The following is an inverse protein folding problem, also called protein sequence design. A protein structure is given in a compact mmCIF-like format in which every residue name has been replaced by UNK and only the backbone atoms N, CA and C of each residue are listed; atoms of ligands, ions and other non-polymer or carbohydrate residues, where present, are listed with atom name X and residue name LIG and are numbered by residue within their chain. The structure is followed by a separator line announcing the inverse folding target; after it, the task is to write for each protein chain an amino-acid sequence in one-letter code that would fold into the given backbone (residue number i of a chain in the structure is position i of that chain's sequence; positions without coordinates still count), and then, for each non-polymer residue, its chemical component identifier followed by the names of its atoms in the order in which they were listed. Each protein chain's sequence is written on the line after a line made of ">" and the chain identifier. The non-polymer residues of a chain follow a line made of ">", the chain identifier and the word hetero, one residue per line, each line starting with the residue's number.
data_IF_761781551878
#
_entry.id   IF_761781551878
#
_cell.length_a   1.000
_cell.length_b   1.000
_cell.length_c   1.000
_cell.angle_alpha   90.00
_cell.angle_beta   90.00
_cell.angle_gamma   90.00
#
_symmetry.space_group_name_H-M   'P 1'
#
loop_
_entity.id
_entity.type
_entity.pdbx_description
1 polymer ?
#
# COMPACT_ATOMS: atom_id res chain seq x y z
N UNK A 1 -12.14 10.48 6.40
CA UNK A 1 -11.40 9.91 5.16
C UNK A 1 -10.48 11.05 4.42
N UNK A 2 -10.12 11.33 3.29
CA UNK A 2 -11.22 12.04 2.47
C UNK A 2 -10.41 12.08 0.89
N UNK A 3 -10.71 11.32 -0.26
CA UNK A 3 -12.66 10.66 -0.21
C UNK A 3 -12.13 9.63 0.79
N UNK A 4 -10.69 8.71 0.64
CA UNK A 4 -10.26 7.26 1.22
C UNK A 4 -8.75 7.44 1.45
N UNK A 5 -8.27 8.06 2.33
CA UNK A 5 -6.81 8.14 2.11
C UNK A 5 -5.96 7.15 2.60
N UNK A 6 -5.57 6.53 1.42
CA UNK A 6 -5.27 5.11 2.12
C UNK A 6 -6.28 4.19 2.93
N UNK A 7 -7.50 4.66 2.09
CA UNK A 7 -8.18 3.21 2.60
C UNK A 7 -8.27 2.56 1.62
N UNK A 8 -7.73 1.48 1.00
CA UNK A 8 -6.92 0.86 -0.08
C UNK A 8 -6.24 0.70 -0.45
N UNK A 9 -5.07 1.29 0.40
CA UNK A 9 -3.51 0.71 0.40
C UNK A 9 -3.76 -0.67 1.29
N UNK A 10 -5.04 -0.86 0.93
CA UNK A 10 -5.83 -1.66 2.13
C UNK A 10 -6.78 -3.03 2.11
N UNK A 11 -6.70 -3.49 1.13
CA UNK A 11 -7.38 -4.84 0.78
C UNK A 11 -6.74 -5.14 -0.30
N UNK A 12 -5.37 -4.47 -1.07
CA UNK A 12 -4.43 -5.55 -1.89
C UNK A 12 -3.56 -5.95 -1.54
N UNK A 13 -3.14 -5.77 -0.51
CA UNK A 13 -2.05 -6.50 0.40
C UNK A 13 -3.11 -7.72 1.41
N UNK A 14 -4.27 -7.34 1.40
CA UNK A 14 -5.42 -8.32 1.64
C UNK A 14 -5.57 -9.16 0.94
N UNK A 15 -5.27 -9.24 -0.31
CA UNK A 15 -5.38 -10.42 -1.47
C UNK A 15 -4.35 -11.22 -1.42
N UNK A 16 -3.11 -11.36 -0.13
CA UNK A 16 -2.15 -11.76 -0.15
C UNK A 16 -2.27 -13.36 0.42
N UNK A 17 -3.61 -13.54 0.74
CA UNK A 17 -3.79 -14.83 1.27
C UNK A 17 -4.94 -15.72 1.11
N UNK A 18 -5.09 -15.35 -0.36
CA UNK A 18 -5.99 -15.99 -1.16
C UNK A 18 -6.01 -17.75 -1.32
N UNK A 19 -5.59 -18.40 -0.25
CA UNK A 19 -5.66 -19.77 -0.37
C UNK A 19 -4.60 -20.46 -0.79
N UNK A 20 -3.27 -21.00 -0.48
CA UNK A 20 -2.46 -21.88 -1.27
C UNK A 20 -3.31 -23.03 -0.80
N UNK A 21 -3.50 -23.73 -2.16
CA UNK A 21 -4.42 -25.00 -2.32
C UNK A 21 -5.84 -25.60 -1.21
N UNK A 22 -6.02 -24.44 -1.22
CA UNK A 22 -7.89 -24.78 -1.24
C UNK A 22 -8.15 -25.68 0.59
N UNK A 23 -9.46 -24.82 0.86
CA UNK A 23 -10.26 -25.81 1.55
C UNK A 23 -11.64 -24.83 0.84
N UNK A 24 -12.87 -25.07 1.11
CA UNK A 24 -14.26 -24.19 0.14
C UNK A 24 -14.58 -23.48 0.83
N UNK A 25 -14.50 -21.93 0.33
CA UNK A 25 -15.41 -21.16 1.26
C UNK A 25 -15.17 -19.82 0.71
N UNK A 26 -15.68 -19.83 -0.71
CA UNK A 26 -16.15 -18.93 -1.94
C UNK A 26 -16.90 -17.40 -1.20
N UNK A 27 -15.88 -16.12 -0.76
CA UNK A 27 -17.05 -15.14 -0.22
C UNK A 27 -16.39 -13.92 -0.51
N UNK A 28 -16.40 -12.58 -0.88
CA UNK A 28 -16.00 -11.16 -1.10
C UNK A 28 -15.32 -11.14 0.43
N UNK A 29 -14.37 -10.44 0.43
CA UNK A 29 -14.24 -9.91 1.32
C UNK A 29 -14.10 -8.26 1.68
N UNK A 30 -15.21 -8.39 1.87
CA UNK A 30 -15.54 -6.75 2.24
C UNK A 30 -14.84 -5.71 3.31
N UNK A 31 -14.29 -5.04 3.79
CA UNK A 31 -13.86 -4.49 5.16
C UNK A 31 -15.14 -3.36 4.88
N UNK A 32 -15.53 -3.91 6.67
CA UNK A 32 -16.78 -2.56 6.98
C UNK A 32 -15.60 -1.45 7.84
N UNK A 33 -15.81 -0.22 7.23
CA UNK A 33 -15.65 1.00 7.83
C UNK A 33 -16.02 1.36 8.46
N UNK A 34 -16.18 2.86 9.36
CA UNK A 34 -17.14 3.81 10.29
C UNK A 34 -17.49 4.74 9.15
N UNK A 35 -16.76 4.96 7.97
CA UNK A 35 -17.22 5.56 6.47
C UNK A 35 -17.83 5.31 5.46
N UNK A 36 -18.27 3.73 5.61
CA UNK A 36 -18.45 2.80 4.45
C UNK A 36 -18.35 1.18 4.41
N UNK A 37 -19.04 0.45 3.09
CA UNK A 37 -17.98 -0.88 3.38
C UNK A 37 -17.83 -0.53 2.20
N UNK A 38 -16.37 -1.69 2.15
CA UNK A 38 -15.10 -1.64 1.47
C UNK A 38 -14.79 -2.72 0.49
N UNK A 39 -14.72 -3.15 -0.72
CA UNK A 39 -14.44 -4.59 -1.06
C UNK A 39 -13.75 -4.39 -2.85
N UNK A 40 -13.35 -5.73 -2.72
CA UNK A 40 -12.54 -5.64 -3.86
C UNK A 40 -13.49 -7.11 -5.14
N UNK A 41 -13.18 -6.65 -5.82
CA UNK A 41 -13.58 -7.61 -7.26
C UNK A 41 -13.07 -8.05 -8.31
N UNK A 42 -12.08 -9.31 -7.67
CA UNK A 42 -11.57 -9.54 -8.31
C UNK A 42 -11.76 -10.33 -10.17
N UNK A 43 -13.10 -10.08 -10.68
CA UNK A 43 -13.55 -10.39 -11.71
C UNK A 43 -13.44 -8.72 -12.49
N UNK A 44 -13.56 -8.45 -12.53
CA UNK A 44 -13.55 -7.20 -13.01
C UNK A 44 -12.46 -6.27 -12.09
N UNK A 45 -11.55 -6.83 -11.81
CA UNK A 45 -10.13 -5.80 -10.75
C UNK A 45 -10.81 -4.66 -10.28
N UNK A 46 -12.08 -4.15 -9.88
CA UNK A 46 -12.22 -3.15 -9.04
C UNK A 46 -12.82 -2.84 -7.86
N UNK A 47 -12.04 -1.89 -7.21
CA UNK A 47 -12.23 -1.30 -6.16
C UNK A 47 -13.50 -0.78 -6.18
N UNK A 48 -14.53 -0.86 -4.45
CA UNK A 48 -15.38 -0.58 -4.59
C UNK A 48 -15.93 -0.19 -3.38
N UNK A 49 -16.40 1.29 -2.94
CA UNK A 49 -16.91 1.57 -1.61
C UNK A 49 -18.51 2.32 -1.39
N UNK A 50 -18.63 1.60 -0.46
CA UNK A 50 -20.33 2.04 -0.34
C UNK A 50 -20.41 2.63 0.65
N UNK A 51 -20.52 3.99 0.77
CA UNK A 51 -20.88 5.05 1.78
C UNK A 51 -22.13 5.52 1.86
N UNK A 52 -22.72 6.06 3.02
CA UNK A 52 -24.40 5.90 3.40
C UNK A 52 -24.91 6.51 2.34
N UNK A 53 -24.32 7.51 1.54
CA UNK A 53 -24.86 8.29 0.57
C UNK A 53 -24.60 8.05 -1.17
N UNK A 54 -23.33 7.48 -1.17
CA UNK A 54 -22.88 7.19 -3.12
C UNK A 54 -21.93 6.09 -2.74
N UNK A 55 -22.24 5.32 -3.89
CA UNK A 55 -21.13 4.06 -4.38
C UNK A 55 -20.02 4.89 -5.07
N UNK A 56 -19.13 4.61 -4.92
CA UNK A 56 -17.78 5.05 -5.58
C UNK A 56 -17.01 3.71 -6.16
N UNK A 57 -17.06 3.54 -7.32
CA UNK A 57 -16.23 2.74 -8.08
C UNK A 57 -14.86 3.14 -8.46
N UNK A 58 -13.25 2.25 -8.60
CA UNK A 58 -12.17 3.15 -9.21
C UNK A 58 -12.14 1.48 -9.85
N UNK A 59 -11.43 1.45 -11.14
CA UNK A 59 -10.60 0.45 -12.11
C UNK A 59 -9.43 0.19 -11.16
N UNK A 60 -8.56 -1.23 -10.47
CA UNK A 60 -7.48 -1.19 -10.50
C UNK A 60 -6.46 -1.79 -12.06
N UNK A 61 -5.60 -1.27 -11.98
CA UNK A 61 -4.80 -1.31 -13.03
C UNK A 61 -3.05 -2.13 -12.63
N UNK A 62 -2.13 -2.91 -13.26
CA UNK A 62 -0.92 -3.03 -12.99
C UNK A 62 0.02 -1.91 -12.75
N UNK A 63 0.81 -1.80 -11.86
CA UNK A 63 1.30 -0.45 -11.47
C UNK A 63 3.28 -0.92 -12.09
N UNK A 64 4.18 0.03 -12.07
CA UNK A 64 5.23 -0.59 -11.68
C UNK A 64 6.18 0.63 -10.77
N UNK A 65 6.80 -0.04 -10.38
CA UNK A 65 7.92 0.85 -9.25
C UNK A 65 7.83 2.42 -9.56
N UNK A 66 8.25 2.68 -10.98
CA UNK A 66 8.52 4.19 -11.86
C UNK A 66 7.17 5.26 -11.54
N UNK A 67 5.68 4.15 -11.31
CA UNK A 67 4.62 5.27 -11.15
C UNK A 67 4.42 5.74 -9.53
N UNK A 68 4.90 4.72 -8.75
CA UNK A 68 4.91 4.91 -7.08
C UNK A 68 5.79 6.29 -7.19
N UNK A 69 6.89 6.45 -7.76
CA UNK A 69 7.52 7.94 -7.83
C UNK A 69 8.46 7.83 -6.54
N UNK A 70 8.65 6.44 -5.79
CA UNK A 70 9.12 6.66 -4.33
C UNK A 70 10.38 5.39 -4.68
N UNK A 71 11.75 5.73 -4.57
CA UNK A 71 13.12 5.23 -4.40
C UNK A 71 12.93 3.83 -3.48
N UNK A 72 13.42 2.65 -3.98
CA UNK A 72 13.10 1.39 -3.58
C UNK A 72 14.28 0.81 -3.15
N UNK A 73 14.91 0.24 -2.33
CA UNK A 73 16.65 -0.54 -1.96
C UNK A 73 16.96 -1.80 -3.58
N UNK A 74 17.80 -1.45 -3.94
CA UNK A 74 18.27 -2.41 -5.12
C UNK A 74 18.15 -3.90 -5.28
N UNK A 75 17.92 -4.01 -3.54
CA UNK A 75 18.18 -5.99 -3.42
C UNK A 75 16.60 -6.13 -2.86
N UNK A 76 15.47 -5.21 -2.78
CA UNK A 76 13.98 -5.78 -2.35
C UNK A 76 13.17 -6.31 -3.91
N UNK A 77 13.06 -7.29 -3.99
CA UNK A 77 12.10 -8.27 -5.01
C UNK A 77 10.98 -7.35 -5.19
N UNK A 78 9.62 -7.06 -6.15
CA UNK A 78 8.63 -6.78 -6.24
C UNK A 78 7.50 -7.80 -5.93
N UNK A 79 6.95 -7.93 -4.97
CA UNK A 79 5.96 -8.83 -4.72
C UNK A 79 4.82 -8.92 -5.63
N UNK A 80 4.84 -9.80 -6.56
CA UNK A 80 4.24 -9.75 -8.23
C UNK A 80 2.45 -9.98 -7.43
N UNK A 81 1.68 -9.02 -8.71
CA UNK A 81 0.83 -8.46 -8.23
C UNK A 81 0.05 -7.81 -7.48
N UNK A 82 1.23 -6.89 -6.53
CA UNK A 82 0.68 -6.06 -5.77
C UNK A 82 0.86 -4.98 -5.97
N UNK A 83 1.89 -4.11 -7.34
CA UNK A 83 1.55 -3.30 -8.04
C UNK A 83 0.59 -2.99 -8.36
N UNK A 84 -0.06 -1.28 -8.46
CA UNK A 84 -1.20 -1.21 -8.56
C UNK A 84 -1.61 0.24 -8.69
N UNK A 85 -2.18 0.50 -10.16
CA UNK A 85 -3.02 2.02 -9.86
C UNK A 85 -4.30 2.15 -10.34
N UNK A 86 -4.66 3.19 -9.29
CA UNK A 86 -6.00 2.95 -8.84
C UNK A 86 -7.08 4.77 -9.23
N UNK A 87 -7.46 4.49 -10.82
CA UNK A 87 -8.27 6.26 -10.91
C UNK A 87 -9.71 6.35 -10.53
N UNK A 88 -9.95 7.19 -9.83
CA UNK A 88 -10.94 7.72 -9.93
C UNK A 88 -11.94 8.37 -10.94
N UNK A 89 -13.09 7.77 -10.54
CA UNK A 89 -14.21 7.58 -11.93
C UNK A 89 -14.98 9.07 -12.24
N UNK A 90 -14.59 10.04 -11.43
CA UNK A 90 -15.17 11.69 -11.45
C UNK A 90 -13.48 12.24 -12.23
N UNK A 91 -12.50 11.46 -12.33
CA UNK A 91 -11.11 12.18 -12.85
C UNK A 91 -10.27 12.84 -11.50
N UNK A 92 -11.01 12.97 -10.27
CA UNK A 92 -10.19 14.29 -9.44
C UNK A 92 -9.26 13.28 -8.56
N UNK A 93 -8.99 12.21 -7.89
CA UNK A 93 -8.10 11.36 -7.33
C UNK A 93 -7.58 10.24 -8.33
N UNK A 94 -6.12 9.85 -7.65
CA UNK A 94 -5.27 8.98 -8.49
C UNK A 94 -4.63 8.27 -7.57
N UNK A 95 -4.62 7.03 -6.78
CA UNK A 95 -3.84 6.38 -6.05
C UNK A 95 -2.81 5.43 -6.96
N UNK A 96 -1.78 5.39 -6.07
CA UNK A 96 -0.68 4.08 -6.25
C UNK A 96 -0.13 3.66 -5.85
N UNK A 97 0.24 1.94 -5.17
CA UNK A 97 0.49 0.79 -4.26
C UNK A 97 1.46 -0.01 -4.61
N UNK A 98 2.39 -0.50 -4.05
CA UNK A 98 3.22 -1.67 -4.14
C UNK A 98 3.66 -2.30 -3.14
N UNK A 99 4.04 -3.83 -2.62
CA UNK A 99 4.32 -4.57 -1.66
C UNK A 99 6.11 -4.89 -2.15
N UNK A 100 6.76 -5.32 -1.45
CA UNK A 100 8.05 -5.54 -1.96
C UNK A 100 8.75 -6.21 -0.51
N UNK A 101 9.28 -7.59 -1.19
CA UNK A 101 10.22 -7.87 -0.16
C UNK A 101 11.77 -8.07 -0.54
N UNK A 102 12.43 -7.56 0.83
CA UNK A 102 14.09 -7.67 0.65
C UNK A 102 14.47 -8.27 1.77
N UNK A 103 15.86 -9.20 1.40
CA UNK A 103 16.32 -10.00 1.92
C UNK A 103 17.25 -9.14 3.35
N UNK A 104 17.16 -7.95 3.62
CA UNK A 104 17.86 -7.01 4.62
C UNK A 104 16.84 -7.29 5.58
N UNK A 105 17.37 -7.42 7.28
CA UNK A 105 16.38 -7.03 7.90
C UNK A 105 16.19 -5.47 8.35
N UNK A 106 14.12 -5.74 8.94
CA UNK A 106 14.16 -4.24 9.22
C UNK A 106 14.89 -2.65 9.04
N UNK A 107 15.43 -2.61 10.43
CA UNK A 107 16.37 -1.64 10.75
C UNK A 107 17.74 -1.01 9.57
N UNK A 108 17.97 -1.84 9.27
CA UNK A 108 18.76 -1.83 7.68
C UNK A 108 17.76 -0.64 6.43
N UNK A 109 16.78 -1.78 6.10
CA UNK A 109 15.62 -1.03 5.17
C UNK A 109 14.78 0.75 5.99
N UNK A 110 15.32 0.90 7.28
CA UNK A 110 14.75 1.46 7.89
C UNK A 110 15.87 2.87 7.54
N UNK A 111 16.61 2.17 8.05
CA UNK A 111 18.05 3.49 7.66
C UNK A 111 18.52 3.77 6.49
N UNK A 112 18.16 3.08 5.37
CA UNK A 112 18.40 3.32 4.04
C UNK A 112 17.26 4.07 3.68
N UNK A 113 16.22 4.36 3.92
CA UNK A 113 14.96 4.92 3.70
C UNK A 113 15.07 6.70 3.99
N UNK A 114 16.09 6.71 5.82
CA UNK A 114 16.66 7.54 5.79
C UNK A 114 17.17 8.31 5.53
N UNK A 115 18.51 7.44 5.11
CA UNK A 115 19.65 8.11 4.47
C UNK A 115 19.13 8.78 3.03
N UNK A 116 18.10 7.97 1.94
CA UNK A 116 17.61 9.13 1.20
C UNK A 116 16.54 9.78 1.03
N UNK A 117 15.60 9.85 2.41
CA UNK A 117 14.71 10.78 2.44
C UNK A 117 15.03 12.08 3.39
N UNK A 118 16.73 12.34 3.85
CA UNK A 118 17.21 13.17 5.04
C UNK A 118 17.31 14.23 4.42
N UNK A 119 16.76 14.40 2.97
CA UNK A 119 16.74 16.00 2.38
C UNK A 119 15.42 16.70 2.04
N UNK A 120 14.40 15.24 1.75
CA UNK A 120 13.10 16.13 1.46
C UNK A 120 12.60 17.03 2.54
N UNK A 121 11.80 17.74 2.29
CA UNK A 121 10.93 18.80 2.99
C UNK A 121 10.05 18.27 3.23
N UNK A 122 9.36 18.29 4.67
CA UNK A 122 8.04 17.81 4.85
C UNK A 122 8.24 16.35 5.17
N UNK A 123 9.19 15.82 4.98
CA UNK A 123 9.14 14.18 5.81
C UNK A 123 8.83 14.36 7.51
N UNK A 124 7.57 13.17 7.46
CA UNK A 124 7.51 12.56 8.65
C UNK A 124 7.41 11.04 9.12
N UNK A 125 9.10 10.86 9.84
CA UNK A 125 9.41 10.06 10.08
C UNK A 125 8.74 9.54 11.16
N UNK A 126 8.15 8.59 11.22
CA UNK A 126 7.71 7.56 12.81
C UNK A 126 8.09 6.71 13.16
N UNK A 127 8.60 6.08 12.39
CA UNK A 127 9.25 4.87 12.98
C UNK A 127 10.02 4.32 13.99
N UNK A 128 9.68 3.15 14.59
CA UNK A 128 9.71 3.11 16.11
C UNK A 128 9.98 1.58 16.06
N UNK A 129 10.10 0.90 17.33
CA UNK A 129 10.47 -0.40 17.98
C UNK A 129 8.85 -0.24 18.39
N UNK A 130 8.13 -1.56 18.18
CA UNK A 130 6.67 -2.54 18.69
C UNK A 130 7.01 -3.52 19.29
N UNK A 131 6.88 -3.75 20.37
CA UNK A 131 6.99 -5.75 21.34
C UNK A 131 8.79 -6.09 20.38
N UNK A 132 9.12 -5.08 20.78
CA UNK A 132 10.71 -5.86 19.83
C UNK A 132 11.31 -5.59 18.33
N UNK A 133 10.54 -5.80 17.71
CA UNK A 133 10.17 -5.21 16.41
C UNK A 133 10.24 -3.70 15.63
N UNK A 134 11.47 -4.05 15.17
CA UNK A 134 11.17 -2.28 14.33
C UNK A 134 10.53 -2.40 13.29
N UNK A 135 9.62 -1.05 13.16
CA UNK A 135 8.75 -0.46 12.29
C UNK A 135 8.92 0.81 11.49
N UNK A 136 9.08 0.44 10.38
CA UNK A 136 9.26 1.89 9.51
C UNK A 136 7.91 2.59 9.53
N UNK A 137 7.86 3.76 9.46
CA UNK A 137 6.47 4.67 8.79
C UNK A 137 7.24 6.15 8.52
N UNK A 138 7.09 6.06 7.37
CA UNK A 138 7.59 7.58 6.56
C UNK A 138 6.64 8.21 5.61
N UNK A 139 6.43 9.19 5.97
CA UNK A 139 5.08 10.21 4.63
C UNK A 139 5.76 11.46 4.06
N UNK A 140 5.55 11.86 3.20
CA UNK A 140 5.85 13.29 2.68
C UNK A 140 4.75 13.35 1.37
N UNK A 141 5.08 15.20 1.46
CA UNK A 141 4.23 15.53 -0.13
C UNK A 141 5.36 15.56 -0.99
N UNK A 142 5.12 15.00 -2.38
CA UNK A 142 6.40 15.79 -3.39
C UNK A 142 5.40 15.96 -4.52
N UNK A 143 5.50 16.43 -5.46
CA UNK A 143 5.13 17.68 -6.55
C UNK A 143 3.34 17.00 -6.53
N UNK A 144 2.68 17.64 -5.23
CA UNK A 144 1.29 17.45 -4.99
C UNK A 144 0.50 16.14 -4.53
N UNK A 145 1.07 14.98 -4.45
CA UNK A 145 1.08 13.90 -4.08
C UNK A 145 1.79 13.45 -2.84
N UNK A 146 0.42 12.89 -1.85
CA UNK A 146 1.29 12.21 -0.73
C UNK A 146 1.58 10.76 -0.85
N UNK A 147 2.95 10.59 -0.53
CA UNK A 147 2.90 9.20 -0.12
C UNK A 147 3.88 8.77 1.20
N UNK A 148 3.59 7.70 1.18
CA UNK A 148 3.52 6.99 2.32
C UNK A 148 4.49 5.60 2.54
N UNK A 149 5.35 5.02 3.32
CA UNK A 149 6.10 3.83 3.24
C UNK A 149 5.73 3.41 4.23
N UNK A 150 5.54 2.22 4.52
CA UNK A 150 5.65 1.18 5.68
C UNK A 150 6.78 0.11 5.96
N UNK A 151 6.99 -0.32 6.53
CA UNK A 151 8.52 -1.39 6.67
C UNK A 151 8.48 -2.04 7.84
N UNK A 152 8.14 -3.39 7.62
CA UNK A 152 7.57 -4.67 8.69
C UNK A 152 8.61 -5.54 8.34
N UNK A 153 9.18 -6.77 9.26
CA UNK A 153 9.16 -8.08 9.33
C UNK A 153 8.16 -8.68 8.57
N UNK A 154 8.63 -9.58 7.26
CA UNK A 154 7.61 -10.55 6.79
C UNK A 154 7.21 -11.34 7.68
N UNK A 155 6.25 -11.72 7.46
CA UNK A 155 5.32 -13.01 7.59
C UNK A 155 5.29 -13.89 6.99
N UNK A 156 5.83 -14.18 5.87
CA UNK A 156 5.69 -15.08 4.77
C UNK A 156 7.54 -15.14 4.87
N UNK A 157 8.01 -16.42 5.73
CA UNK A 157 9.64 -16.69 5.57
C UNK A 157 10.60 -17.68 4.52
N UNK A 158 9.49 -17.18 3.22
CA UNK A 158 10.12 -17.76 1.87
C UNK A 158 10.50 -16.71 0.89
N UNK A 159 10.82 -15.65 1.21
CA UNK A 159 10.71 -14.58 0.31
C UNK A 159 11.30 -13.30 0.66
N UNK A 160 11.66 -13.17 2.18
CA UNK A 160 12.98 -12.18 2.40
C UNK A 160 12.78 -11.63 4.26
N UNK A 161 13.20 -10.88 4.56
CA UNK A 161 13.25 -11.21 6.02
C UNK A 161 12.65 -9.30 6.30
N UNK A 162 12.46 -9.08 5.49
CA UNK A 162 11.34 -7.34 5.28
C UNK A 162 10.42 -7.39 4.27
N UNK A 163 8.91 -6.62 4.45
CA UNK A 163 8.35 -6.10 3.58
C UNK A 163 8.46 -4.81 4.05
N UNK A 164 8.12 -3.95 2.79
CA UNK A 164 8.06 -2.25 2.33
C UNK A 164 6.51 -2.51 1.46
N UNK A 165 5.99 -1.27 2.27
CA UNK A 165 4.66 -1.38 1.66
C UNK A 165 4.35 -0.06 1.24
N UNK A 166 4.59 0.37 -0.07
CA UNK A 166 4.52 1.76 -0.75
C UNK A 166 3.50 2.40 -1.07
N UNK A 167 2.74 3.60 -0.58
CA UNK A 167 1.58 4.07 -1.36
C UNK A 167 1.58 6.30 -1.95
N UNK A 168 0.83 6.26 -2.97
CA UNK A 168 1.07 7.12 -3.43
C UNK A 168 -0.50 8.15 -3.48
N UNK A 169 -0.73 9.34 -3.40
CA UNK A 169 -1.99 9.59 -3.38
C UNK A 169 -1.70 11.26 -4.07
N UNK A 170 -3.23 11.39 -5.34
CA UNK A 170 -2.94 12.58 -5.65
C UNK A 170 -4.77 12.83 -5.17
N UNK A 171 -4.99 14.04 -5.37
CA UNK A 171 -6.60 14.83 -5.23
C UNK A 171 -6.63 14.92 -3.71
N UNK A 172 -5.56 15.33 -2.66
CA UNK A 172 -6.25 14.86 -0.77
C UNK A 172 -5.57 16.52 -1.52
N UNK A 173 -6.78 17.45 -0.90
CA UNK A 173 -6.81 18.56 -0.30
C UNK A 173 -8.08 18.95 0.48
#
# INVERSE_FOLDING_TARGET
>A
MRRLVGLLLLVVLVGGVLAVAGCGGGGEEAIVTPEGELRYDAEKNQIIVTGETEEVIWTADTGSEKALGVPVPDNADLVEGTAIVVAGSKGDEEWAGASFTSPDGVQKVIDWYKSEFKDLPGLSDTSTVLDGQAVGLFSFKADGVIKSITVNASEAGDKGETEINIASAAGIE
#
